data_IF_444481989119
#
_entry.id   IF_444481989119
#
_cell.length_a   1.000
_cell.length_b   1.000
_cell.length_c   1.000
_cell.angle_alpha   90.00
_cell.angle_beta   90.00
_cell.angle_gamma   90.00
#
_symmetry.space_group_name_H-M   'P 1'
#
loop_
_entity.id
_entity.type
_entity.pdbx_description
1 polymer ?
#
# COMPACT_ATOMS: atom_id res chain seq x y z
N UNK A 1 -1.01 22.27 11.92
CA UNK A 1 -0.50 20.81 12.33
C UNK A 1 0.47 20.32 13.18
N UNK A 2 0.36 19.40 14.23
CA UNK A 2 1.25 19.15 15.17
C UNK A 2 2.01 18.91 13.90
N UNK A 3 4.00 18.63 14.59
CA UNK A 3 4.72 17.68 14.29
C UNK A 3 4.45 16.15 14.68
N UNK A 4 4.27 15.71 14.20
CA UNK A 4 3.57 13.39 14.17
C UNK A 4 4.79 13.01 14.69
N UNK A 5 5.18 12.44 16.26
CA UNK A 5 6.22 11.72 16.04
C UNK A 5 5.90 10.51 15.67
N UNK A 6 6.37 10.02 14.48
CA UNK A 6 6.01 8.41 13.45
C UNK A 6 6.76 7.53 14.60
N UNK A 7 8.13 7.68 15.06
CA UNK A 7 8.64 6.33 15.84
C UNK A 7 7.71 5.82 17.13
N UNK A 8 6.65 7.30 17.26
CA UNK A 8 6.11 6.82 19.07
C UNK A 8 5.11 6.15 18.27
N UNK A 9 4.49 6.65 17.72
CA UNK A 9 2.90 5.68 17.16
C UNK A 9 3.26 4.71 16.64
N UNK A 10 4.79 4.49 15.89
CA UNK A 10 4.62 3.28 15.11
C UNK A 10 4.88 2.01 16.25
N UNK A 11 5.86 2.46 17.78
CA UNK A 11 6.18 1.41 18.64
C UNK A 11 4.75 1.44 19.18
N UNK A 12 3.66 2.63 19.57
CA UNK A 12 2.54 2.31 20.32
C UNK A 12 1.08 0.91 19.11
N UNK A 13 1.53 1.38 17.99
CA UNK A 13 0.69 0.68 17.31
C UNK A 13 1.80 -0.99 17.34
N UNK A 14 2.89 -1.17 17.25
CA UNK A 14 3.40 -2.77 17.41
C UNK A 14 2.89 -3.14 19.23
N UNK A 15 3.37 -2.32 19.97
CA UNK A 15 2.40 -2.83 21.19
C UNK A 15 1.19 -3.57 21.30
N UNK A 16 0.29 -2.07 20.70
CA UNK A 16 -1.16 -2.95 20.50
C UNK A 16 -1.20 -4.32 20.06
N UNK A 17 -0.44 -4.59 18.97
CA UNK A 17 -0.15 -5.93 18.17
C UNK A 17 0.21 -6.68 18.57
N UNK A 18 1.01 -6.66 19.70
CA UNK A 18 1.55 -7.72 20.54
C UNK A 18 0.97 -7.87 21.66
N UNK A 19 0.30 -6.99 21.88
CA UNK A 19 -0.41 -7.79 23.32
C UNK A 19 -1.43 -8.41 23.10
N UNK A 20 -2.17 -8.82 21.58
CA UNK A 20 -2.97 -9.48 21.76
C UNK A 20 -3.30 -11.13 22.29
N UNK A 21 -4.27 -11.12 22.78
CA UNK A 21 -4.59 -12.75 23.35
C UNK A 21 -5.91 -13.29 21.82
N UNK A 22 -4.84 -14.01 20.98
CA UNK A 22 -5.66 -14.70 20.14
C UNK A 22 -6.93 -15.23 20.02
N UNK A 23 -6.65 -16.08 21.39
CA UNK A 23 -7.70 -16.75 22.17
C UNK A 23 -8.67 -15.83 22.40
N UNK A 24 -9.01 -15.18 22.63
CA UNK A 24 -10.16 -14.10 23.31
C UNK A 24 -10.48 -13.37 21.59
N UNK A 25 -9.19 -12.66 21.49
CA UNK A 25 -9.61 -11.99 19.91
C UNK A 25 -9.67 -12.77 19.04
N UNK A 26 -10.60 -13.81 18.62
CA UNK A 26 -10.41 -14.77 17.91
C UNK A 26 -10.77 -14.33 15.91
N UNK A 27 -11.30 -13.09 16.14
CA UNK A 27 -11.71 -12.46 14.78
C UNK A 27 -11.10 -11.34 14.45
N UNK A 28 -10.99 -10.87 13.24
CA UNK A 28 -10.27 -9.44 13.05
C UNK A 28 -10.98 -8.49 13.25
N UNK A 29 -12.26 -8.24 13.84
CA UNK A 29 -13.42 -6.99 14.23
C UNK A 29 -12.91 -7.11 15.56
N UNK A 30 -13.05 -8.27 16.65
CA UNK A 30 -12.21 -7.66 17.77
C UNK A 30 -11.10 -7.54 17.97
N UNK A 31 -10.18 -7.71 17.38
CA UNK A 31 -8.40 -7.43 17.20
C UNK A 31 -8.65 -6.57 16.85
N UNK A 32 -9.25 -5.56 16.03
CA UNK A 32 -9.12 -4.18 15.14
C UNK A 32 -9.52 -3.56 16.78
N UNK A 33 -11.00 -3.50 16.86
CA UNK A 33 -11.35 -2.90 18.56
C UNK A 33 -10.49 -2.93 19.64
N UNK A 34 -9.83 -3.71 20.15
CA UNK A 34 -8.88 -4.07 20.77
C UNK A 34 -7.68 -3.31 20.87
N UNK A 35 -7.16 -3.33 19.49
CA UNK A 35 -5.95 -2.57 18.81
C UNK A 35 -6.34 -1.13 18.98
N UNK A 36 -7.32 -0.65 18.39
CA UNK A 36 -7.94 1.14 18.66
C UNK A 36 -8.19 1.44 20.17
N UNK A 37 -8.66 0.62 20.80
CA UNK A 37 -8.74 1.22 22.38
C UNK A 37 -7.25 1.08 23.11
N UNK A 38 -6.56 0.21 22.93
CA UNK A 38 -4.99 0.07 23.26
C UNK A 38 -4.32 1.63 23.36
N UNK A 39 -4.98 1.88 21.74
CA UNK A 39 -3.92 3.36 21.23
C UNK A 39 -4.58 4.22 21.56
N UNK A 40 -6.03 4.53 21.85
CA UNK A 40 -7.03 5.32 22.38
C UNK A 40 -6.39 5.73 23.86
N UNK A 41 -6.35 4.60 24.84
CA UNK A 41 -5.64 4.43 26.43
C UNK A 41 -4.74 4.94 26.19
N UNK A 42 -3.54 4.91 25.46
CA UNK A 42 -2.42 4.81 25.66
C UNK A 42 -2.03 6.51 25.88
N UNK A 43 -1.20 7.11 26.85
CA UNK A 43 -1.44 8.43 27.30
C UNK A 43 -0.05 9.36 27.15
N UNK A 44 1.08 8.18 26.32
CA UNK A 44 2.36 8.36 25.89
C UNK A 44 1.35 9.47 24.34
N UNK A 45 0.49 9.18 23.93
CA UNK A 45 -0.21 10.04 22.32
C UNK A 45 -0.40 11.39 22.53
N UNK A 46 -0.90 12.13 21.64
CA UNK A 46 -1.36 13.18 21.74
C UNK A 46 -2.67 12.53 20.74
N UNK A 47 -3.54 13.38 20.95
CA UNK A 47 -5.12 13.60 20.05
C UNK A 47 -4.47 13.38 18.67
N UNK A 48 -3.67 14.03 17.98
CA UNK A 48 -3.53 14.20 16.52
C UNK A 48 -2.55 12.43 16.52
N UNK A 49 -1.41 12.09 17.66
CA UNK A 49 -0.73 11.00 16.81
C UNK A 49 -2.04 9.60 17.06
N UNK A 50 -2.81 9.87 18.12
CA UNK A 50 -4.12 8.84 18.07
C UNK A 50 -4.59 9.01 16.83
N UNK A 51 -5.08 9.90 16.30
CA UNK A 51 -5.96 9.90 15.18
C UNK A 51 -5.10 9.17 13.85
N UNK A 52 -3.72 9.52 13.78
CA UNK A 52 -2.89 8.96 12.72
C UNK A 52 -2.67 7.71 13.03
N UNK A 53 -2.41 6.92 14.23
CA UNK A 53 -2.61 5.62 14.96
C UNK A 53 -3.19 4.96 14.54
N UNK A 54 -4.64 5.92 14.69
CA UNK A 54 -5.81 4.64 14.14
C UNK A 54 -6.38 4.99 12.51
N UNK A 55 -5.62 6.11 11.66
CA UNK A 55 -5.85 5.80 10.40
C UNK A 55 -5.02 4.52 10.00
N UNK A 56 -3.81 4.47 10.30
CA UNK A 56 -2.74 3.86 9.80
C UNK A 56 -3.31 1.96 10.10
N UNK A 57 -3.58 1.94 11.66
CA UNK A 57 -4.49 0.67 11.82
C UNK A 57 -5.47 0.73 11.02
N UNK A 58 -6.27 1.36 10.38
CA UNK A 58 -7.85 1.32 9.65
C UNK A 58 -7.26 0.74 8.10
N UNK A 59 -6.01 1.37 7.86
CA UNK A 59 -5.89 0.69 6.40
C UNK A 59 -5.10 -0.48 6.40
N UNK A 60 -5.06 -1.23 7.63
CA UNK A 60 -4.84 -2.83 7.57
C UNK A 60 -6.27 -3.44 7.73
N UNK A 61 -6.99 -2.80 8.49
CA UNK A 61 -8.49 -3.41 8.68
C UNK A 61 -9.42 -3.68 7.47
N UNK A 62 -9.33 -2.37 6.87
CA UNK A 62 -9.84 -2.31 6.01
C UNK A 62 -9.55 -3.27 4.15
N UNK A 63 -8.23 -3.43 4.02
CA UNK A 63 -7.44 -4.50 3.75
C UNK A 63 -7.94 -6.04 4.23
N UNK A 64 -8.48 -6.25 5.35
CA UNK A 64 -8.48 -7.48 5.74
C UNK A 64 -10.03 -7.74 5.52
N UNK A 65 -10.95 -6.85 6.01
CA UNK A 65 -12.16 -7.08 4.99
C UNK A 65 -12.35 -7.21 3.69
N UNK A 66 -11.95 -6.67 2.91
CA UNK A 66 -11.69 -7.12 1.81
C UNK A 66 -11.37 -8.07 1.51
N UNK A 67 -10.24 -8.49 1.67
CA UNK A 67 -9.99 -9.86 1.63
C UNK A 67 -10.28 -11.07 2.23
N UNK A 68 -10.82 -10.90 3.52
CA UNK A 68 -11.83 -12.06 3.49
C UNK A 68 -13.26 -11.59 3.77
N UNK A 69 -13.71 -10.82 2.73
CA UNK A 69 -15.25 -10.72 2.33
C UNK A 69 -15.90 -10.28 3.67
N UNK A 70 -15.85 -10.05 4.77
CA UNK A 70 -16.58 -9.58 5.92
C UNK A 70 -16.42 -8.34 6.88
N UNK A 71 -17.55 -8.22 7.25
CA UNK A 71 -17.98 -6.53 8.13
C UNK A 71 -18.80 -6.15 7.68
N UNK A 72 -19.23 -4.65 8.07
CA UNK A 72 -20.11 -4.24 7.98
C UNK A 72 -20.35 -3.49 6.32
N UNK A 73 -20.39 -3.55 5.11
CA UNK A 73 -20.58 -2.80 4.34
C UNK A 73 -21.44 -0.99 4.24
N UNK A 74 -20.99 -0.11 3.45
CA UNK A 74 -21.17 0.78 3.06
C UNK A 74 -21.62 1.11 2.17
N UNK A 75 -22.63 1.95 1.30
CA UNK A 75 -23.08 2.36 0.05
C UNK A 75 -22.09 3.69 -0.46
N UNK A 76 -21.24 3.36 -1.08
CA UNK A 76 -20.31 4.48 -1.58
C UNK A 76 -21.21 6.06 -2.32
N UNK A 77 -20.82 6.75 -2.08
CA UNK A 77 -21.35 8.17 -2.52
C UNK A 77 -21.01 8.75 -3.87
N UNK A 78 -19.63 7.78 -4.53
CA UNK A 78 -19.69 8.02 -6.04
C UNK A 78 -20.31 7.25 -6.86
N UNK A 79 -19.92 5.52 -6.24
CA UNK A 79 -20.56 4.51 -7.64
C UNK A 79 -21.67 4.25 -7.11
N UNK A 80 -22.27 4.16 -6.26
CA UNK A 80 -23.30 3.77 -5.33
C UNK A 80 -23.34 2.18 -5.13
N UNK A 81 -22.07 1.65 -4.99
CA UNK A 81 -21.96 0.48 -4.61
C UNK A 81 -21.52 0.23 -3.17
N UNK A 82 -22.34 -0.96 -2.69
CA UNK A 82 -21.68 -1.69 -0.93
C UNK A 82 -20.23 -1.88 -1.27
N UNK A 83 -19.27 -0.90 -0.41
CA UNK A 83 -18.49 -1.48 -0.59
C UNK A 83 -17.79 -1.53 1.07
N UNK A 84 -16.63 -2.65 1.74
CA UNK A 84 -16.17 -2.83 2.87
C UNK A 84 -15.20 -2.06 3.74
N UNK A 85 -14.44 -1.01 2.65
CA UNK A 85 -13.26 -0.25 3.13
C UNK A 85 -14.15 1.01 3.55
N UNK A 86 -14.05 1.38 5.01
CA UNK A 86 -14.04 2.68 5.43
C UNK A 86 -13.39 3.64 5.37
N UNK A 87 -12.11 4.29 5.06
CA UNK A 87 -11.05 4.83 4.37
C UNK A 87 -11.53 5.43 3.05
N UNK A 88 -11.40 3.91 2.05
CA UNK A 88 -11.70 4.50 0.44
C UNK A 88 -13.23 3.29 -0.01
N UNK A 89 -13.15 3.40 -1.58
CA UNK A 89 -13.92 2.52 -1.90
C UNK A 89 -13.09 1.73 -3.08
N UNK A 90 -13.15 0.35 -2.53
CA UNK A 90 -12.56 -0.62 -3.15
C UNK A 90 -12.82 -0.87 -4.79
N UNK A 91 -13.89 -0.59 -5.25
CA UNK A 91 -14.38 -0.35 -6.55
C UNK A 91 -14.08 0.86 -7.17
N UNK A 92 -14.30 2.59 -6.83
CA UNK A 92 -13.65 3.25 -7.34
C UNK A 92 -12.28 3.24 -7.42
N UNK A 93 -11.38 3.06 -6.60
CA UNK A 93 -10.17 2.95 -7.16
C UNK A 93 -9.72 1.71 -8.28
N UNK A 94 -10.54 0.78 -8.13
CA UNK A 94 -10.31 -0.41 -9.13
C UNK A 94 -10.39 0.46 -10.43
N UNK A 95 -12.28 0.88 -10.50
CA UNK A 95 -12.49 1.57 -11.55
C UNK A 95 -11.69 2.71 -12.02
N UNK A 96 -10.58 3.51 -11.02
CA UNK A 96 -9.79 4.68 -11.53
C UNK A 96 -8.79 3.80 -12.60
N UNK A 97 -8.19 2.69 -12.08
CA UNK A 97 -7.15 1.69 -12.59
C UNK A 97 -7.48 1.67 -13.72
N UNK A 98 -8.53 0.55 -13.80
CA UNK A 98 -8.69 0.40 -15.30
C UNK A 98 -8.99 1.03 -16.11
N UNK A 99 -9.38 2.68 -16.02
CA UNK A 99 -9.49 4.10 -16.52
C UNK A 99 -8.45 4.26 -17.01
N UNK A 100 -7.16 4.11 -16.99
CA UNK A 100 -5.72 4.10 -16.79
C UNK A 100 -5.16 3.62 -17.20
N UNK A 101 -5.34 1.84 -17.29
CA UNK A 101 -4.63 0.96 -18.26
C UNK A 101 -4.13 1.23 -19.32
N UNK A 102 -4.52 2.34 -20.55
CA UNK A 102 -3.85 2.81 -21.07
C UNK A 102 -2.20 3.29 -21.20
N UNK A 103 -2.38 4.07 -19.88
CA UNK A 103 -1.34 4.83 -19.31
C UNK A 103 -0.07 4.17 -18.89
N UNK A 104 -0.12 3.05 -18.38
CA UNK A 104 0.40 2.15 -18.30
C UNK A 104 1.50 1.15 -19.14
N UNK A 105 1.81 1.47 -19.66
CA UNK A 105 2.75 0.64 -21.24
C UNK A 105 3.88 0.77 -20.88
N UNK A 106 5.07 -0.50 -20.48
CA UNK A 106 6.18 -0.84 -20.84
C UNK A 106 6.34 -1.19 -22.21
N UNK A 107 5.81 -1.30 -22.69
CA UNK A 107 5.80 -1.41 -24.41
C UNK A 107 6.02 -3.13 -24.19
N UNK A 108 5.89 -3.43 -23.33
CA UNK A 108 6.10 -5.44 -23.37
C UNK A 108 4.30 -5.75 -22.85
N UNK A 109 3.94 -6.50 -23.81
CA UNK A 109 2.41 -6.62 -23.35
C UNK A 109 2.20 -7.94 -22.57
N UNK A 110 3.15 -8.65 -22.29
CA UNK A 110 2.92 -9.54 -21.12
C UNK A 110 3.10 -9.09 -19.40
N UNK A 111 4.37 -7.93 -19.45
CA UNK A 111 4.50 -7.58 -18.46
C UNK A 111 3.00 -6.24 -18.18
N UNK A 112 2.80 -5.81 -19.39
CA UNK A 112 1.57 -4.64 -19.08
C UNK A 112 0.38 -5.63 -18.43
N UNK A 113 -0.04 -6.80 -19.20
CA UNK A 113 -1.04 -7.50 -18.84
C UNK A 113 -0.92 -8.00 -17.23
N UNK A 114 0.26 -8.50 -17.10
CA UNK A 114 0.62 -9.03 -15.23
C UNK A 114 0.51 -7.26 -14.76
N UNK A 115 1.00 -6.61 -14.72
CA UNK A 115 0.54 -5.66 -14.06
C UNK A 115 -1.20 -5.16 -13.75
N UNK A 116 -1.98 -5.07 -14.94
CA UNK A 116 -3.12 -5.01 -15.18
C UNK A 116 -3.88 -5.75 -14.16
N UNK A 117 -3.80 -7.23 -14.37
CA UNK A 117 -3.93 -8.35 -13.04
C UNK A 117 -3.87 -8.12 -11.87
N UNK A 118 -2.87 -7.30 -11.44
CA UNK A 118 -2.45 -7.40 -9.91
C UNK A 118 -3.57 -6.18 -9.42
N UNK A 119 -3.62 -4.79 -10.67
CA UNK A 119 -4.38 -3.74 -10.11
C UNK A 119 -5.64 -3.90 -10.15
N UNK A 120 -6.04 -5.17 -10.67
CA UNK A 120 -7.46 -5.37 -10.97
C UNK A 120 -7.96 -6.13 -9.35
N UNK A 121 -6.88 -6.59 -9.00
CA UNK A 121 -6.83 -7.80 -7.27
C UNK A 121 -6.35 -6.67 -6.09
N UNK A 122 -6.04 -4.99 -6.82
CA UNK A 122 -5.51 -4.51 -5.84
C UNK A 122 -6.29 -4.50 -4.53
N UNK A 123 -6.18 -4.63 -3.40
CA UNK A 123 -6.95 -4.54 -2.17
C UNK A 123 -6.25 -3.06 -1.10
N UNK A 124 -5.30 -1.97 -1.74
CA UNK A 124 -5.15 -1.26 -0.78
C UNK A 124 -4.75 0.15 -2.27
N UNK A 125 -5.02 1.45 -1.58
CA UNK A 125 -4.27 2.27 -2.57
C UNK A 125 -3.02 2.60 -2.21
N UNK A 126 -2.04 2.31 -1.41
CA UNK A 126 -1.04 2.19 -1.29
C UNK A 126 -0.30 0.58 -1.44
N UNK A 127 -0.52 0.08 -2.38
CA UNK A 127 -0.21 -1.27 -2.93
C UNK A 127 -0.28 -1.56 -4.13
N UNK A 128 -0.78 -0.51 -5.09
CA UNK A 128 -0.72 -0.38 -6.49
C UNK A 128 0.35 -0.84 -7.29
N UNK A 129 0.62 -2.05 -8.03
CA UNK A 129 2.03 -2.22 -8.64
C UNK A 129 1.68 -1.46 -10.22
N UNK A 130 2.52 -0.62 -10.76
CA UNK A 130 2.43 -0.06 -11.46
C UNK A 130 3.85 -0.31 -11.90
N UNK A 131 3.83 0.63 -13.74
CA UNK A 131 5.45 0.42 -14.56
C UNK A 131 5.54 1.77 -14.54
N UNK A 132 6.71 2.11 -13.95
CA UNK A 132 7.43 3.91 -14.15
C UNK A 132 8.36 3.59 -15.02
N UNK A 133 8.15 4.83 -15.65
CA UNK A 133 9.07 5.52 -17.07
C UNK A 133 10.62 5.83 -16.19
N UNK A 134 11.47 5.13 -16.91
CA UNK A 134 12.85 5.35 -16.63
C UNK A 134 12.97 7.08 -16.34
N UNK A 135 12.31 8.03 -16.94
CA UNK A 135 12.46 9.32 -16.61
C UNK A 135 12.04 9.62 -15.28
N UNK A 136 11.31 8.99 -15.10
CA UNK A 136 11.00 9.65 -13.81
C UNK A 136 11.79 9.31 -12.31
N UNK A 137 12.91 8.29 -12.86
CA UNK A 137 13.66 8.23 -11.86
C UNK A 137 14.78 8.90 -12.11
N UNK A 138 15.15 9.05 -11.10
CA UNK A 138 16.45 10.66 -11.14
C UNK A 138 17.49 9.74 -9.70
N UNK A 139 18.58 10.40 -9.94
CA UNK A 139 20.10 9.97 -9.10
C UNK A 139 20.08 8.89 -8.98
N UNK A 140 20.37 8.31 -10.08
CA UNK A 140 20.58 6.70 -9.96
C UNK A 140 21.55 5.94 -9.88
N UNK A 141 22.18 5.63 -8.68
CA UNK A 141 23.48 5.43 -8.19
C UNK A 141 23.61 4.06 -7.55
N UNK A 142 24.54 3.46 -8.03
CA UNK A 142 25.07 1.64 -7.76
C UNK A 142 25.19 2.31 -5.95
N UNK A 143 24.58 0.44 -5.54
CA UNK A 143 24.34 0.12 -4.29
C UNK A 143 25.15 -0.72 -4.29
N UNK A 144 25.51 -1.89 -4.81
CA UNK A 144 26.01 -3.51 -4.37
C UNK A 144 25.59 -4.18 -5.32
N UNK A 145 25.94 -5.41 -5.60
CA UNK A 145 25.90 -6.45 -6.20
C UNK A 145 25.87 -7.78 -5.09
N UNK A 146 24.22 -8.21 -5.40
CA UNK A 146 23.94 -9.39 -4.54
C UNK A 146 23.38 -10.59 -5.52
N UNK A 147 23.39 -11.94 -5.57
CA UNK A 147 23.00 -12.64 -6.15
C UNK A 147 23.49 -12.48 -7.40
N UNK A 148 22.84 -12.49 -8.73
CA UNK A 148 22.82 -12.09 -10.21
C UNK A 148 22.33 -11.13 -10.52
N UNK A 149 22.13 -9.60 -9.44
CA UNK A 149 21.40 -8.56 -9.44
C UNK A 149 22.43 -7.41 -9.33
N UNK A 150 22.39 -6.62 -10.21
CA UNK A 150 22.98 -5.47 -9.43
C UNK A 150 22.19 -4.24 -8.69
N UNK A 151 21.94 -3.91 -7.70
CA UNK A 151 21.47 -3.18 -6.69
C UNK A 151 21.63 -1.66 -6.58
N UNK A 152 21.47 -0.84 -7.02
CA UNK A 152 21.18 0.40 -7.12
C UNK A 152 20.01 1.26 -6.37
N UNK A 153 20.24 2.60 -6.01
CA UNK A 153 19.11 3.26 -5.64
C UNK A 153 19.14 4.69 -6.58
N UNK A 154 17.45 5.04 -6.28
CA UNK A 154 17.12 6.40 -7.34
C UNK A 154 16.28 7.20 -6.29
N UNK A 155 15.71 8.05 -7.22
CA UNK A 155 14.66 9.46 -6.31
C UNK A 155 13.33 8.80 -7.51
N UNK A 156 12.32 8.61 -7.11
CA UNK A 156 11.27 8.52 -7.59
C UNK A 156 10.76 9.47 -7.56
N UNK A 157 10.23 10.34 -8.56
CA UNK A 157 10.04 11.99 -8.50
C UNK A 157 8.61 11.70 -8.30
N UNK A 158 7.80 11.01 -8.62
CA UNK A 158 6.31 10.81 -8.59
C UNK A 158 6.06 10.16 -7.00
N UNK A 159 6.75 9.17 -6.56
CA UNK A 159 6.52 8.24 -5.61
C UNK A 159 5.60 7.28 -5.33
N UNK A 160 5.39 6.18 -4.88
CA UNK A 160 4.21 5.55 -4.93
C UNK A 160 3.03 6.10 -4.58
N UNK A 161 1.68 5.73 -4.53
CA UNK A 161 0.42 6.01 -4.03
C UNK A 161 0.10 6.06 -2.94
N UNK A 162 -0.73 6.41 -2.26
CA UNK A 162 -0.82 6.42 -0.41
C UNK A 162 -2.25 6.34 -0.20
N UNK A 163 -3.09 7.23 -0.78
CA UNK A 163 -4.32 7.47 -0.26
C UNK A 163 -5.60 7.60 -1.52
N UNK A 164 -6.50 7.31 -1.55
CA UNK A 164 -7.55 7.67 -2.36
C UNK A 164 -8.32 9.06 -1.98
N UNK A 165 -8.10 9.86 -3.17
CA UNK A 165 -9.04 11.14 -3.03
C UNK A 165 -10.90 11.03 -2.77
N UNK A 166 -11.14 10.85 -2.25
CA UNK A 166 -12.57 10.61 -2.35
C UNK A 166 -13.50 11.43 -3.04
N UNK A 167 -12.95 12.80 -2.88
CA UNK A 167 -13.66 14.30 -3.66
C UNK A 167 -13.69 14.12 -4.63
N UNK A 168 -11.73 14.49 -4.90
CA UNK A 168 -11.30 14.43 -6.47
C UNK A 168 -11.38 13.23 -7.22
N UNK A 169 -12.15 11.69 -6.84
CA UNK A 169 -11.55 10.72 -7.57
C UNK A 169 -10.37 10.50 -8.11
N UNK A 170 -9.32 10.81 -7.22
CA UNK A 170 -7.75 10.31 -7.45
C UNK A 170 -7.09 9.81 -6.65
N UNK A 171 -6.13 8.95 -6.93
CA UNK A 171 -4.79 8.64 -6.02
C UNK A 171 -4.01 9.87 -5.51
N UNK A 172 -3.50 9.62 -4.76
CA UNK A 172 -2.74 10.62 -3.75
C UNK A 172 -1.45 9.96 -4.36
N UNK A 173 -0.37 10.70 -4.40
CA UNK A 173 0.87 10.27 -4.80
C UNK A 173 1.61 10.73 -3.25
N UNK A 174 3.20 10.14 -3.07
CA UNK A 174 3.55 10.55 -1.84
C UNK A 174 4.18 11.57 -2.52
N UNK A 175 5.00 11.64 -3.52
CA UNK A 175 5.64 12.72 -4.28
C UNK A 175 7.14 11.88 -3.78
N UNK A 176 7.86 12.64 -3.98
CA UNK A 176 9.39 11.81 -4.10
C UNK A 176 9.89 11.22 -3.01
N UNK A 177 10.11 10.07 -3.35
CA UNK A 177 10.58 8.71 -2.80
C UNK A 177 11.83 8.27 -3.19
N UNK A 178 12.62 7.65 -2.18
CA UNK A 178 13.59 7.15 -2.61
C UNK A 178 13.52 5.42 -2.67
N UNK A 179 13.84 4.87 -3.87
CA UNK A 179 13.74 3.52 -4.40
C UNK A 179 14.79 2.65 -4.10
N UNK A 180 14.94 1.51 -4.09
CA UNK A 180 15.73 0.57 -4.29
C UNK A 180 15.56 0.09 -5.66
N UNK A 181 16.50 0.14 -6.91
CA UNK A 181 15.92 -0.55 -8.25
C UNK A 181 17.07 -1.92 -8.14
N UNK A 182 16.60 -3.18 -8.50
CA UNK A 182 17.15 -4.36 -9.05
C UNK A 182 17.24 -4.47 -10.27
N UNK A 183 18.47 -4.62 -10.98
CA UNK A 183 18.80 -5.03 -12.19
C UNK A 183 19.17 -6.13 -12.34
N UNK A 184 18.02 -6.70 -13.60
CA UNK A 184 17.90 -8.12 -14.35
C UNK A 184 19.01 -7.85 -15.39
N UNK A 185 19.95 -9.53 -14.57
CA UNK A 185 21.08 -9.37 -15.63
C UNK A 185 20.10 -9.83 -17.30
N UNK A 186 20.53 -9.91 -18.25
CA UNK A 186 19.72 -9.68 -19.60
C UNK A 186 19.12 -11.25 -19.49
N UNK A 187 17.47 -11.08 -19.80
CA UNK A 187 16.93 -12.17 -19.98
C UNK A 187 16.86 -13.19 -21.15
N UNK A 188 17.82 -12.86 -22.21
CA UNK A 188 18.23 -13.96 -23.33
C UNK A 188 19.30 -15.00 -22.84
N UNK A 189 19.93 -14.47 -21.57
CA UNK A 189 20.85 -15.84 -21.18
C UNK A 189 20.13 -16.06 -19.52
N UNK A 190 19.58 -15.34 -19.05
CA UNK A 190 18.64 -15.82 -18.00
C UNK A 190 18.04 -17.10 -17.99
N UNK A 191 18.45 -18.45 -17.79
CA UNK A 191 17.91 -19.45 -17.20
C UNK A 191 16.56 -19.29 -16.45
N UNK A 192 15.79 -19.88 -16.36
CA UNK A 192 14.29 -18.96 -15.50
C UNK A 192 14.37 -18.97 -14.14
N UNK A 193 16.02 -19.33 -13.56
CA UNK A 193 16.29 -18.58 -11.89
C UNK A 193 16.19 -17.23 -11.39
N UNK A 194 15.78 -16.21 -12.12
CA UNK A 194 15.74 -15.34 -12.20
C UNK A 194 14.15 -14.50 -11.31
N UNK A 195 13.16 -15.70 -11.38
CA UNK A 195 11.82 -16.27 -10.68
C UNK A 195 12.41 -16.79 -9.23
N UNK A 196 13.34 -17.24 -9.32
CA UNK A 196 13.54 -17.89 -7.49
C UNK A 196 13.94 -16.66 -6.80
N UNK A 197 14.52 -15.21 -7.30
CA UNK A 197 14.89 -14.31 -6.82
C UNK A 197 13.74 -13.04 -6.72
N UNK A 198 12.98 -13.05 -6.90
CA UNK A 198 11.25 -12.75 -6.27
C UNK A 198 10.66 -13.11 -5.21
#
# INVERSE_FOLDING_TARGET
MSDIRKELVYAALNRAITSIDYDIYDDIHKQHEFKKQTILADNSLTNDEKTYAIKELNKTYDKNKIFLNEGTRRTCENCNQECLATLYCEYCVQNYLKANFSNWTSGNNDIDNLIQKCQIETLRPDTIIEWIPYNNLQNIEYLTKGGFSEIYTADWIDGGYVEWDSKEQKLIRLGREKVILKGLENVENANQRWFEEL
#
